data_IF_064215417007
#
_entry.id   IF_064215417007
#
_cell.length_a   1.000
_cell.length_b   1.000
_cell.length_c   1.000
_cell.angle_alpha   90.00
_cell.angle_beta   90.00
_cell.angle_gamma   90.00
#
_symmetry.space_group_name_H-M   'P 1'
#
loop_
_entity.id
_entity.type
_entity.pdbx_description
1 polymer ?
#
# COMPACT_ATOMS: atom_id res chain seq x y z
N UNK A 1 7.08 -19.01 -35.91
CA UNK A 1 6.28 -17.34 -34.69
C UNK A 1 6.32 -17.83 -33.70
N UNK A 2 7.07 -16.57 -32.72
CA UNK A 2 7.12 -16.49 -31.54
C UNK A 2 5.91 -16.41 -30.77
N UNK A 3 5.86 -17.61 -29.58
CA UNK A 3 4.84 -17.19 -28.44
C UNK A 3 4.78 -16.13 -27.98
N UNK A 4 5.48 -14.86 -28.22
CA UNK A 4 5.05 -13.62 -27.82
C UNK A 4 4.12 -12.83 -28.84
N UNK A 5 4.59 -13.52 -30.53
CA UNK A 5 3.80 -12.59 -31.30
C UNK A 5 2.18 -13.13 -31.76
N UNK A 6 2.27 -14.57 -31.45
CA UNK A 6 1.10 -15.11 -31.69
C UNK A 6 0.07 -14.41 -30.10
N UNK A 7 0.74 -14.15 -29.11
CA UNK A 7 0.14 -13.41 -28.07
C UNK A 7 -0.88 -11.84 -28.50
N UNK A 8 0.49 -11.24 -28.97
CA UNK A 8 -0.09 -9.54 -29.17
C UNK A 8 -0.70 -9.89 -30.36
N UNK A 9 -0.71 -10.38 -31.50
CA UNK A 9 -1.84 -10.61 -32.60
C UNK A 9 -3.27 -11.26 -31.86
N UNK A 10 -3.30 -11.89 -31.09
CA UNK A 10 -4.64 -12.48 -30.20
C UNK A 10 -5.07 -11.15 -29.52
N UNK A 11 -4.59 -10.33 -29.09
CA UNK A 11 -4.58 -9.17 -28.52
C UNK A 11 -5.42 -8.37 -29.08
N UNK A 12 -4.99 -7.90 -30.41
CA UNK A 12 -5.37 -6.58 -31.22
C UNK A 12 -6.77 -7.12 -31.79
N UNK A 13 -6.47 -8.12 -32.33
CA UNK A 13 -8.07 -9.05 -32.91
C UNK A 13 -9.21 -8.85 -31.96
N UNK A 14 -9.22 -9.01 -30.28
CA UNK A 14 -10.76 -8.95 -29.49
C UNK A 14 -11.01 -8.09 -28.92
N UNK A 15 -10.11 -6.38 -29.50
CA UNK A 15 -10.24 -4.96 -28.88
C UNK A 15 -10.47 -4.03 -29.93
N UNK A 16 -11.01 -3.93 -31.13
CA UNK A 16 -10.84 -3.05 -31.94
C UNK A 16 -12.62 -2.73 -32.78
N UNK A 17 -12.80 -2.17 -31.83
CA UNK A 17 -14.48 -1.73 -32.62
C UNK A 17 -14.84 -0.33 -31.91
N UNK A 18 -14.64 0.76 -32.47
CA UNK A 18 -14.21 1.98 -31.86
C UNK A 18 -15.77 2.39 -31.36
N UNK A 19 -16.55 2.65 -31.62
CA UNK A 19 -17.62 3.15 -31.14
C UNK A 19 -18.24 2.12 -30.30
N UNK A 20 -18.24 0.98 -30.02
CA UNK A 20 -18.69 -0.06 -29.20
C UNK A 20 -17.34 0.45 -27.66
N UNK A 21 -16.12 0.34 -28.44
CA UNK A 21 -15.01 0.59 -26.97
C UNK A 21 -15.75 1.50 -26.00
N UNK A 22 -16.10 2.86 -26.68
CA UNK A 22 -15.92 3.75 -25.88
C UNK A 22 -17.14 3.43 -24.74
N UNK A 23 -18.71 2.94 -25.33
CA UNK A 23 -19.98 2.64 -24.44
C UNK A 23 -19.66 1.69 -23.47
N UNK A 24 -18.46 0.81 -24.26
CA UNK A 24 -17.79 -0.23 -22.77
C UNK A 24 -16.65 0.16 -21.85
N UNK A 25 -16.33 0.93 -22.55
CA UNK A 25 -15.00 1.33 -21.57
C UNK A 25 -16.00 2.61 -19.97
N UNK A 26 -17.18 3.10 -20.88
CA UNK A 26 -17.98 3.98 -19.54
C UNK A 26 -18.68 2.66 -18.53
N UNK A 27 -18.55 1.44 -19.27
CA UNK A 27 -19.80 0.64 -18.09
C UNK A 27 -18.50 0.11 -17.31
N UNK A 28 -17.41 -0.51 -17.87
CA UNK A 28 -16.61 -0.59 -17.31
C UNK A 28 -15.75 0.31 -15.83
N UNK A 29 -15.93 1.41 -16.73
CA UNK A 29 -15.61 2.44 -15.24
C UNK A 29 -16.63 2.63 -13.94
N UNK A 30 -17.92 2.72 -15.06
CA UNK A 30 -19.22 2.68 -13.65
C UNK A 30 -19.01 1.43 -12.54
N UNK A 31 -18.81 0.05 -12.88
CA UNK A 31 -18.60 -0.91 -12.04
C UNK A 31 -17.81 -0.70 -11.82
N UNK A 32 -16.31 -0.13 -11.51
CA UNK A 32 -15.77 -0.32 -11.11
C UNK A 32 -15.10 1.02 -10.22
N UNK A 33 -16.19 1.67 -10.55
CA UNK A 33 -16.08 3.08 -9.12
C UNK A 33 -17.05 2.22 -7.83
N UNK A 34 -18.28 1.42 -8.67
CA UNK A 34 -19.30 0.88 -7.70
C UNK A 34 -18.42 -0.20 -6.81
N UNK A 35 -17.67 -1.14 -7.27
CA UNK A 35 -16.92 -1.86 -6.82
C UNK A 35 -15.50 -1.22 -5.55
N UNK A 36 -15.23 0.15 -6.07
CA UNK A 36 -14.39 0.74 -5.47
C UNK A 36 -14.81 1.24 -4.57
N UNK A 37 -15.94 1.76 -4.17
CA UNK A 37 -16.81 2.33 -3.49
C UNK A 37 -16.95 1.26 -2.46
N UNK A 38 -17.57 0.10 -2.49
CA UNK A 38 -17.70 -0.63 -2.15
C UNK A 38 -16.18 -1.56 -1.37
N UNK A 39 -15.60 -1.61 -1.70
CA UNK A 39 -14.20 -2.17 -1.64
C UNK A 39 -13.63 -0.98 -0.60
N UNK A 40 -13.67 0.34 -0.56
CA UNK A 40 -13.43 1.63 0.49
C UNK A 40 -14.31 1.22 2.14
N UNK A 41 -15.26 1.32 1.67
CA UNK A 41 -16.67 0.71 2.57
C UNK A 41 -15.90 -0.65 3.11
N UNK A 42 -15.62 -1.90 2.93
CA UNK A 42 -15.25 -2.66 3.63
C UNK A 42 -14.27 -2.41 4.54
N UNK A 43 -13.47 -1.46 4.03
CA UNK A 43 -11.69 -0.97 4.76
C UNK A 43 -12.10 -0.02 5.76
N UNK A 44 -13.12 0.49 5.69
CA UNK A 44 -13.94 1.74 6.73
C UNK A 44 -14.25 0.68 7.95
N UNK A 45 -15.56 -0.01 7.40
CA UNK A 45 -16.62 -0.74 8.11
C UNK A 45 -15.75 -1.77 9.27
N UNK A 46 -14.38 -2.37 8.63
CA UNK A 46 -13.56 -3.18 9.01
C UNK A 46 -13.31 -2.99 10.40
N UNK A 47 -12.36 -1.64 10.65
CA UNK A 47 -11.94 -0.52 11.45
C UNK A 47 -13.10 -0.36 12.13
N UNK A 48 -14.16 0.28 12.11
CA UNK A 48 -15.11 0.76 12.71
C UNK A 48 -16.39 -0.59 13.45
N UNK A 49 -16.25 -1.75 13.16
CA UNK A 49 -16.26 -2.58 13.92
C UNK A 49 -15.78 -2.78 14.95
N UNK A 50 -14.52 -3.21 14.62
CA UNK A 50 -13.53 -3.35 15.85
C UNK A 50 -13.27 -2.38 16.69
N UNK A 51 -13.81 -0.97 16.59
CA UNK A 51 -13.82 -0.12 17.75
C UNK A 51 -14.96 0.06 17.90
N UNK A 52 -16.35 -0.58 17.76
CA UNK A 52 -17.54 -0.87 18.33
C UNK A 52 -17.13 -2.25 19.66
N UNK A 53 -16.72 -2.75 18.62
CA UNK A 53 -16.08 -4.15 19.75
C UNK A 53 -15.06 -3.58 20.80
N UNK A 54 -14.75 -3.02 20.54
CA UNK A 54 -13.89 -2.51 22.01
C UNK A 54 -14.80 -1.68 22.95
N UNK A 55 -15.58 -0.35 22.54
CA UNK A 55 -16.86 -0.46 23.25
C UNK A 55 -17.66 -0.56 24.02
N UNK A 56 -18.26 -1.96 23.16
CA UNK A 56 -18.93 -3.29 23.88
C UNK A 56 -18.35 -4.39 25.18
N UNK A 57 -16.76 -4.33 24.89
CA UNK A 57 -16.21 -4.95 26.03
C UNK A 57 -14.88 -3.99 26.20
N UNK A 58 -15.51 -2.70 27.43
CA UNK A 58 -14.71 -2.03 28.04
C UNK A 58 -13.77 -2.47 28.86
N UNK A 59 -14.08 -3.17 29.48
CA UNK A 59 -13.44 -3.44 30.45
C UNK A 59 -12.36 -4.09 30.58
N UNK A 60 -11.67 -4.63 28.88
CA UNK A 60 -10.61 -5.09 28.50
C UNK A 60 -10.16 -3.82 28.01
N UNK A 61 -10.80 -3.11 27.39
CA UNK A 61 -9.83 -2.27 25.81
C UNK A 61 -9.79 -1.03 26.59
N UNK A 62 -10.54 -0.59 28.09
CA UNK A 62 -10.15 0.77 28.26
C UNK A 62 -9.83 0.89 29.72
N UNK A 63 -8.70 1.54 30.07
CA UNK A 63 -8.86 2.14 31.33
C UNK A 63 -9.62 3.46 32.00
N UNK A 64 -10.36 3.17 32.81
CA UNK A 64 -11.64 4.30 33.06
C UNK A 64 -12.13 4.00 31.47
N UNK A 65 -12.40 5.62 31.01
CA UNK A 65 -12.52 6.13 30.07
C UNK A 65 -11.59 6.40 28.76
N UNK A 66 -10.12 5.63 28.95
CA UNK A 66 -9.12 5.90 27.80
C UNK A 66 -9.03 4.82 27.56
N UNK A 67 -9.25 4.61 25.90
CA UNK A 67 -8.95 3.58 25.39
C UNK A 67 -7.73 3.22 25.21
N UNK A 68 -7.41 2.07 25.65
CA UNK A 68 -5.68 1.02 25.46
C UNK A 68 -4.49 1.34 24.20
N UNK A 69 -3.72 1.33 24.19
CA UNK A 69 -3.22 1.32 22.84
C UNK A 69 -2.35 0.01 22.91
N UNK A 70 -2.23 -0.94 21.35
CA UNK A 70 -1.41 -1.95 21.36
C UNK A 70 -0.19 -2.15 20.89
N UNK A 71 0.15 -0.97 20.30
CA UNK A 71 1.83 -1.03 20.11
C UNK A 71 2.57 0.09 21.34
N UNK A 72 3.88 -0.23 21.26
CA UNK A 72 4.69 0.63 22.06
C UNK A 72 4.97 2.43 21.61
N UNK A 73 4.97 2.20 19.73
CA UNK A 73 4.88 3.25 19.12
C UNK A 73 4.04 4.45 19.17
N UNK A 74 2.60 4.40 20.00
CA UNK A 74 1.28 4.63 19.62
C UNK A 74 1.98 5.77 21.27
N UNK A 75 2.92 5.41 22.23
CA UNK A 75 3.42 6.24 23.06
C UNK A 75 3.84 7.07 22.37
N UNK A 76 4.96 7.09 21.71
CA UNK A 76 6.22 7.90 21.04
C UNK A 76 5.41 8.97 20.54
N UNK A 77 4.00 8.45 19.07
CA UNK A 77 3.58 9.47 18.54
C UNK A 77 2.49 10.49 19.57
N UNK A 78 1.86 9.85 20.50
CA UNK A 78 0.81 10.77 21.48
C UNK A 78 1.56 11.19 22.18
N UNK A 79 2.82 11.02 22.86
CA UNK A 79 3.87 11.81 23.44
C UNK A 79 3.80 13.44 22.66
N UNK A 80 5.02 13.17 21.51
CA UNK A 80 4.69 14.02 20.35
C UNK A 80 3.25 14.84 20.08
N UNK A 81 1.85 14.79 19.95
CA UNK A 81 0.96 14.86 20.20
C UNK A 81 0.57 15.88 21.09
N UNK A 82 1.02 15.30 22.57
CA UNK A 82 0.49 16.31 23.81
C UNK A 82 1.40 17.45 23.73
N UNK A 83 2.68 17.15 23.45
CA UNK A 83 3.58 18.44 23.46
C UNK A 83 3.01 19.31 22.34
N UNK A 84 2.77 18.72 21.21
CA UNK A 84 2.64 20.05 20.09
C UNK A 84 1.18 20.42 20.31
N UNK A 85 0.10 19.43 21.06
CA UNK A 85 -1.06 20.27 21.59
C UNK A 85 -0.85 21.18 22.65
N UNK A 86 -0.10 21.20 23.23
CA UNK A 86 0.47 22.02 24.62
C UNK A 86 1.19 23.54 23.78
N UNK A 87 1.71 23.41 22.78
CA UNK A 87 2.56 24.84 22.32
C UNK A 87 3.76 24.24 22.32
N UNK A 88 4.38 23.42 22.49
CA UNK A 88 5.85 22.96 22.98
C UNK A 88 6.37 22.44 21.50
N UNK A 89 8.10 22.25 21.39
CA UNK A 89 8.33 21.66 20.48
C UNK A 89 8.88 20.50 20.49
N UNK A 90 9.44 19.28 19.39
CA UNK A 90 9.61 18.47 19.19
C UNK A 90 10.85 17.77 20.14
N UNK A 91 11.63 19.24 20.22
CA UNK A 91 12.99 19.14 20.66
C UNK A 91 12.95 18.94 22.38
N UNK A 92 12.24 19.47 23.04
CA UNK A 92 11.44 19.49 24.42
C UNK A 92 11.18 17.95 24.58
N UNK A 93 10.43 17.37 23.71
CA UNK A 93 9.73 15.51 23.54
C UNK A 93 11.15 15.31 23.88
N UNK A 94 11.81 15.22 23.08
CA UNK A 94 13.28 14.18 22.32
C UNK A 94 14.00 14.30 23.41
N UNK A 95 14.03 15.70 24.58
CA UNK A 95 15.33 15.68 25.80
C UNK A 95 14.55 15.19 26.72
N UNK A 96 13.65 15.17 26.87
CA UNK A 96 12.91 14.08 27.83
C UNK A 96 12.90 13.09 27.68
N UNK A 97 13.16 12.31 26.60
CA UNK A 97 12.85 10.55 25.92
C UNK A 97 14.73 10.23 26.12
N UNK A 98 15.34 10.91 26.30
CA UNK A 98 16.68 11.24 26.30
C UNK A 98 17.30 10.42 27.99
N UNK A 99 17.28 9.27 28.10
CA UNK A 99 17.83 8.76 29.86
C UNK A 99 19.50 8.07 30.05
N UNK A 100 20.47 8.53 30.53
CA UNK A 100 20.21 9.44 31.87
C UNK A 100 20.04 10.95 30.71
N UNK A 101 19.59 11.84 31.23
CA UNK A 101 19.94 13.08 30.81
C UNK A 101 21.20 13.75 30.78
N UNK A 102 22.11 13.72 31.14
CA UNK A 102 22.98 13.47 31.20
C UNK A 102 24.25 13.34 30.05
N UNK A 103 23.83 12.08 29.11
CA UNK A 103 24.20 11.57 28.08
C UNK A 103 23.60 12.15 26.95
N UNK A 104 22.13 13.08 26.51
CA UNK A 104 21.84 13.62 26.20
C UNK A 104 22.61 14.21 24.68
N UNK A 105 23.03 14.32 24.14
CA UNK A 105 23.80 14.72 23.28
C UNK A 105 23.10 15.11 21.69
N UNK A 106 22.92 16.61 21.57
CA UNK A 106 22.50 17.30 20.94
C UNK A 106 22.43 16.80 19.17
N UNK A 107 24.14 16.95 19.18
CA UNK A 107 25.36 16.21 18.01
C UNK A 107 24.44 14.96 17.48
N UNK A 108 24.05 13.91 18.56
CA UNK A 108 23.39 12.45 17.64
C UNK A 108 21.29 12.97 17.42
N UNK A 109 20.68 14.05 17.64
CA UNK A 109 20.08 14.26 16.65
C UNK A 109 20.18 14.66 15.56
N UNK A 110 19.33 13.50 14.61
CA UNK A 110 19.39 13.99 13.15
C UNK A 110 18.64 15.64 13.44
N UNK A 111 19.69 16.47 12.95
CA UNK A 111 18.93 17.75 12.41
C UNK A 111 18.04 17.95 11.36
N UNK A 112 17.56 16.54 10.90
CA UNK A 112 16.52 16.26 9.64
C UNK A 112 15.37 16.27 10.49
N UNK A 113 15.68 15.89 11.58
CA UNK A 113 14.03 15.70 11.95
C UNK A 113 13.54 16.72 13.05
N UNK A 114 13.85 17.86 12.77
CA UNK A 114 13.61 19.37 12.81
C UNK A 114 11.72 19.48 12.96
N UNK A 115 11.40 18.15 11.81
CA UNK A 115 10.17 18.28 11.94
C UNK A 115 9.22 17.04 12.90
N UNK A 116 7.95 17.29 13.38
CA UNK A 116 7.53 16.27 14.36
C UNK A 116 6.91 15.46 13.14
N UNK A 117 6.98 13.84 13.12
CA UNK A 117 5.68 13.12 12.62
C UNK A 117 4.08 13.74 12.26
N UNK A 118 4.28 13.60 10.66
CA UNK A 118 2.90 13.93 10.56
C UNK A 118 1.77 13.45 11.44
N UNK A 119 1.64 11.83 11.61
CA UNK A 119 0.76 11.32 12.32
C UNK A 119 0.95 12.30 13.93
N UNK A 120 1.69 12.50 14.49
CA UNK A 120 1.41 13.25 15.56
C UNK A 120 1.08 14.66 15.13
N UNK A 121 1.12 15.32 14.28
CA UNK A 121 0.81 16.78 13.77
C UNK A 121 -0.65 16.68 13.54
N UNK A 122 -0.96 15.68 13.12
CA UNK A 122 -2.88 15.38 12.41
C UNK A 122 -3.44 15.02 13.49
N UNK A 123 -2.90 14.48 15.46
CA UNK A 123 -3.54 13.92 16.27
C UNK A 123 -3.65 15.03 16.75
N UNK A 124 -2.39 15.97 17.21
CA UNK A 124 -2.70 17.28 17.76
C UNK A 124 -3.56 18.02 17.46
N UNK A 125 -3.41 18.41 15.82
CA UNK A 125 -4.76 19.16 15.17
C UNK A 125 -6.06 18.89 15.14
N UNK A 126 -6.25 17.57 15.58
CA UNK A 126 -7.38 17.34 15.88
C UNK A 126 -8.30 16.67 17.34
N UNK A 127 -7.13 16.77 18.01
CA UNK A 127 -7.66 16.34 19.47
C UNK A 127 -8.21 17.39 20.35
N UNK A 128 -8.83 17.27 20.81
CA UNK A 128 -9.87 18.87 21.60
C UNK A 128 -8.65 19.10 22.53
N UNK A 129 -8.13 18.32 23.59
CA UNK A 129 -6.72 19.41 24.40
C UNK A 129 -5.67 18.04 24.54
N UNK A 130 -4.61 18.25 25.05
CA UNK A 130 -3.42 17.46 25.29
C UNK A 130 -3.51 16.16 26.48
N UNK A 131 -4.80 15.58 26.58
CA UNK A 131 -5.20 14.78 27.58
C UNK A 131 -4.89 13.57 27.09
N UNK A 132 -4.43 12.50 27.64
CA UNK A 132 -4.25 11.29 27.11
C UNK A 132 -5.79 10.41 26.53
N UNK A 133 -6.56 10.91 26.87
CA UNK A 133 -7.79 10.73 26.90
C UNK A 133 -8.35 11.33 25.13
N UNK A 134 -7.88 12.17 24.91
CA UNK A 134 -8.49 13.29 23.78
C UNK A 134 -7.51 12.75 22.69
N UNK A 135 -5.92 12.44 22.75
CA UNK A 135 -4.98 11.83 22.24
C UNK A 135 -5.64 10.72 21.69
N UNK A 136 -5.59 9.64 22.71
CA UNK A 136 -6.23 8.14 21.99
C UNK A 136 -7.25 8.41 21.45
N UNK A 137 -8.35 8.73 21.79
CA UNK A 137 -9.74 8.87 21.14
C UNK A 137 -9.73 9.49 19.85
N UNK A 138 -8.71 10.54 19.36
CA UNK A 138 -8.90 11.46 18.08
C UNK A 138 -7.86 10.20 17.20
N UNK A 139 -6.22 9.47 17.96
CA UNK A 139 -5.76 8.54 17.57
C UNK A 139 -6.21 7.32 16.81
N UNK A 140 -7.43 6.87 17.58
CA UNK A 140 -8.23 5.50 17.06
C UNK A 140 -9.42 6.08 15.96
N UNK A 141 -10.16 7.13 15.77
CA UNK A 141 -10.48 7.75 15.14
C UNK A 141 -10.25 7.80 14.10
N UNK A 142 -9.13 8.17 13.48
CA UNK A 142 -8.58 8.51 12.31
C UNK A 142 -8.12 7.17 11.61
N UNK A 143 -8.15 6.29 11.91
CA UNK A 143 -7.57 5.14 11.76
C UNK A 143 -8.52 4.71 10.94
N UNK A 144 -10.00 4.36 10.51
CA UNK A 144 -10.83 4.08 9.46
C UNK A 144 -10.68 4.93 8.40
N UNK A 145 -10.44 6.47 8.33
CA UNK A 145 -10.25 7.15 7.73
C UNK A 145 -8.60 6.61 6.52
N UNK A 146 -7.65 6.65 7.40
CA UNK A 146 -6.74 6.66 7.00
C UNK A 146 -6.77 4.80 5.87
N UNK A 147 -7.67 4.16 6.60
CA UNK A 147 -7.71 2.54 5.35
C UNK A 147 -8.16 2.75 4.78
N UNK A 148 -9.36 4.08 4.69
CA UNK A 148 -10.26 4.29 3.17
C UNK A 148 -9.52 4.72 2.29
N UNK A 149 -8.27 6.15 2.81
CA UNK A 149 -7.24 6.78 1.62
C UNK A 149 -6.31 5.54 1.24
N UNK A 150 -5.96 4.74 2.19
CA UNK A 150 -5.10 3.20 1.52
C UNK A 150 -5.72 2.67 0.67
N UNK A 151 -6.96 2.61 0.78
CA UNK A 151 -7.87 1.82 0.19
C UNK A 151 -8.03 2.22 -1.55
N UNK A 152 -8.45 4.04 -1.80
CA UNK A 152 -8.23 4.58 -2.86
C UNK A 152 -7.43 4.78 -3.54
N UNK A 153 -5.92 4.75 -2.85
CA UNK A 153 -4.32 4.82 -3.44
C UNK A 153 -4.10 3.55 -4.27
N UNK A 154 -4.56 2.37 -3.65
CA UNK A 154 -4.47 0.85 -4.26
C UNK A 154 -5.42 0.99 -5.16
N UNK A 155 -6.50 1.27 -5.52
CA UNK A 155 -7.43 1.51 -6.68
C UNK A 155 -7.07 2.32 -7.68
N UNK A 156 -6.53 3.59 -7.53
CA UNK A 156 -5.88 4.49 -8.00
C UNK A 156 -4.48 3.50 -8.95
N UNK A 157 -3.56 2.81 -8.17
CA UNK A 157 -2.77 2.43 -8.01
C UNK A 157 -2.69 1.41 -9.24
N UNK A 158 -3.38 0.34 -9.20
CA UNK A 158 -4.17 -0.44 -10.78
C UNK A 158 -4.68 -0.05 -11.50
N UNK A 159 -5.82 0.56 -11.42
CA UNK A 159 -6.53 1.60 -12.32
C UNK A 159 -5.80 2.20 -13.17
N UNK A 160 -4.62 3.18 -12.88
CA UNK A 160 -4.18 3.60 -13.71
C UNK A 160 -3.43 2.88 -15.18
N UNK A 161 -3.24 1.49 -14.83
CA UNK A 161 -2.77 0.97 -15.31
C UNK A 161 -3.85 0.11 -16.47
N UNK A 162 -5.43 0.05 -16.08
CA UNK A 162 -5.93 -0.26 -16.48
C UNK A 162 -6.84 -1.22 -16.50
N UNK A 163 -6.86 -1.81 -15.26
CA UNK A 163 -7.20 -3.23 -14.40
C UNK A 163 -8.55 -2.82 -12.89
N UNK A 164 -9.08 -1.24 -13.76
CA UNK A 164 -10.43 -0.92 -12.50
C UNK A 164 -10.94 -1.83 -11.84
N UNK A 165 -11.33 -2.86 -12.27
CA UNK A 165 -12.14 -4.10 -11.67
C UNK A 165 -11.55 -4.71 -10.30
N UNK A 166 -9.99 -5.10 -10.92
CA UNK A 166 -9.10 -6.10 -9.97
C UNK A 166 -8.49 -5.35 -9.45
N UNK A 167 -8.40 -4.09 -9.46
CA UNK A 167 -8.59 -3.11 -8.14
C UNK A 167 -8.79 -2.72 -7.20
N UNK A 168 -10.41 -3.15 -7.19
CA UNK A 168 -11.17 -2.81 -6.14
C UNK A 168 -10.71 -4.43 -5.04
N UNK A 169 -10.60 -4.99 -5.88
CA UNK A 169 -10.23 -6.67 -5.42
C UNK A 169 -9.11 -6.23 -4.57
N UNK A 170 -7.88 -5.75 -4.97
CA UNK A 170 -7.05 -5.34 -4.58
C UNK A 170 -6.71 -4.61 -3.99
N UNK A 171 -7.34 -3.84 -3.87
CA UNK A 171 -7.86 -2.58 -2.55
C UNK A 171 -8.43 -3.59 -0.99
N UNK A 172 -9.65 -4.15 -1.38
CA UNK A 172 -10.59 -4.59 -0.41
C UNK A 172 -9.38 -6.07 0.44
N UNK A 173 -8.84 -6.60 -0.97
CA UNK A 173 -8.13 -7.74 0.27
C UNK A 173 -6.95 -7.37 0.65
N UNK A 174 -5.72 -6.42 0.20
CA UNK A 174 -4.76 -5.83 0.42
C UNK A 174 -5.22 -5.26 2.01
N UNK A 175 -5.88 -4.85 2.03
CA UNK A 175 -6.27 -3.70 3.00
C UNK A 175 -6.81 -4.92 4.66
N UNK A 176 -7.75 -5.64 3.99
CA UNK A 176 -7.88 -6.62 4.57
C UNK A 176 -7.08 -8.02 5.20
N UNK A 177 -6.14 -8.07 4.70
CA UNK A 177 -4.98 -8.99 4.75
C UNK A 177 -4.57 -8.93 6.05
N UNK A 178 -4.11 -10.04 6.80
CA UNK A 178 -3.86 -10.56 8.05
C UNK A 178 -2.50 -9.66 7.92
N UNK A 179 -1.63 -9.62 6.94
CA UNK A 179 -0.92 -9.13 7.02
C UNK A 179 -0.66 -7.13 7.78
N UNK A 180 -1.83 -6.78 7.05
CA UNK A 180 -1.63 -5.53 7.08
C UNK A 180 -3.03 -5.06 7.95
N UNK A 181 -3.81 -5.73 8.21
CA UNK A 181 -5.41 -5.11 9.38
C UNK A 181 -4.48 -5.07 10.19
N UNK A 182 -3.76 -6.49 10.84
CA UNK A 182 -3.31 -5.74 12.45
C UNK A 182 -2.44 -4.86 12.79
N UNK A 183 -1.59 -4.65 11.41
CA UNK A 183 -0.72 -3.34 11.60
C UNK A 183 -1.90 -1.73 11.33
N UNK A 184 -3.00 -1.68 11.25
CA UNK A 184 -4.08 -0.55 10.71
C UNK A 184 -5.27 -0.69 12.06
N UNK A 185 -5.10 -1.96 12.72
CA UNK A 185 -6.62 -1.80 13.45
C UNK A 185 -6.67 -1.12 14.72
N UNK A 186 -7.50 -0.92 15.61
CA UNK A 186 -7.70 -0.13 16.97
C UNK A 186 -7.06 -0.22 17.84
N UNK A 187 -6.38 0.45 18.28
CA UNK A 187 -5.23 0.87 19.24
C UNK A 187 -3.86 1.07 19.14
N UNK A 188 -3.83 0.85 17.61
CA UNK A 188 -2.38 0.72 16.93
C UNK A 188 -2.57 2.07 16.35
N UNK A 189 -1.55 2.54 16.78
CA UNK A 189 -1.69 4.52 16.46
C UNK A 189 0.01 4.22 15.58
N UNK A 190 0.26 4.00 14.76
CA UNK A 190 1.47 4.11 14.19
C UNK A 190 0.89 4.59 12.65
N UNK A 191 2.65 4.21 12.15
CA UNK A 191 2.90 5.15 10.95
C UNK A 191 2.29 3.92 10.11
N UNK A 192 1.91 2.89 9.85
CA UNK A 192 2.08 1.72 9.48
C UNK A 192 0.48 1.55 8.23
N UNK A 193 -0.30 2.50 9.44
CA UNK A 193 -1.67 2.64 9.18
C UNK A 193 -1.99 3.38 7.65
N UNK A 194 -0.80 4.42 7.13
CA UNK A 194 -1.29 4.73 5.81
C UNK A 194 0.32 4.93 5.22
N UNK A 195 1.07 3.89 5.48
CA UNK A 195 2.17 3.38 4.77
C UNK A 195 2.10 3.29 3.59
N UNK A 196 0.81 1.79 3.25
CA UNK A 196 0.75 1.39 2.57
C UNK A 196 -0.24 2.37 1.59
N UNK A 197 -1.20 3.09 1.67
CA UNK A 197 -1.12 4.28 1.43
C UNK A 197 -0.32 5.02 0.39
N UNK A 198 0.86 5.76 0.70
CA UNK A 198 1.38 6.64 0.37
C UNK A 198 2.04 5.42 -0.89
N UNK A 199 2.75 4.17 -0.46
CA UNK A 199 3.72 3.47 -1.68
C UNK A 199 2.52 3.61 -2.79
N UNK A 200 1.37 3.00 -2.74
CA UNK A 200 0.89 2.86 -3.67
C UNK A 200 0.58 4.02 -4.98
N UNK A 201 -0.14 5.21 -4.11
CA UNK A 201 -0.67 6.45 -4.66
C UNK A 201 0.54 6.70 -5.49
N UNK A 202 1.77 6.91 -4.62
CA UNK A 202 3.03 7.02 -5.53
C UNK A 202 3.59 6.75 -6.92
N UNK A 203 3.09 5.14 -6.80
CA UNK A 203 3.65 4.15 -7.73
C UNK A 203 2.58 4.36 -8.81
N UNK A 204 1.42 4.51 -8.31
CA UNK A 204 0.31 5.48 -9.20
C UNK A 204 0.38 6.69 -9.79
N UNK A 205 1.41 7.36 -9.44
CA UNK A 205 1.83 8.31 -10.23
C UNK A 205 2.94 8.46 -10.71
N UNK A 206 4.44 7.60 -10.47
CA UNK A 206 5.39 7.18 -10.98
C UNK A 206 4.81 6.40 -12.79
N UNK A 207 3.42 5.21 -11.95
CA UNK A 207 3.13 4.91 -13.75
C UNK A 207 2.50 5.91 -14.90
N UNK A 208 1.52 6.80 -14.07
CA UNK A 208 1.41 8.24 -15.00
C UNK A 208 2.52 8.66 -15.13
N UNK A 209 3.38 9.28 -15.15
CA UNK A 209 4.89 10.02 -15.64
C UNK A 209 5.30 9.28 -16.48
N UNK A 210 5.49 8.03 -15.86
CA UNK A 210 6.38 7.17 -17.00
C UNK A 210 5.78 6.67 -18.29
N UNK A 211 4.61 6.74 -18.36
CA UNK A 211 3.72 6.43 -19.74
C UNK A 211 3.10 7.51 -20.13
N UNK A 212 3.04 8.88 -20.15
CA UNK A 212 2.46 10.12 -20.06
C UNK A 212 3.10 10.04 -21.67
N UNK A 213 2.22 10.14 -22.66
CA UNK A 213 2.47 11.02 -24.17
C UNK A 213 2.77 12.66 -24.04
N UNK A 214 1.73 13.09 -23.28
CA UNK A 214 1.83 14.61 -23.17
C UNK A 214 3.20 15.07 -21.67
N UNK A 215 3.43 15.91 -22.34
CA UNK A 215 5.20 15.94 -21.22
C UNK A 215 4.38 16.80 -20.07
N UNK A 216 3.20 17.82 -20.20
CA UNK A 216 2.77 18.10 -19.57
C UNK A 216 2.36 17.77 -17.97
N UNK A 217 1.57 16.59 -18.59
CA UNK A 217 1.17 14.96 -17.65
C UNK A 217 2.21 14.57 -17.02
N UNK A 218 3.27 14.16 -17.80
CA UNK A 218 4.22 13.17 -17.30
C UNK A 218 4.57 14.50 -16.41
N UNK A 219 5.43 15.67 -16.83
CA UNK A 219 5.95 16.41 -15.33
C UNK A 219 4.96 16.56 -14.03
N UNK A 220 4.04 16.92 -14.12
CA UNK A 220 2.41 16.96 -13.75
C UNK A 220 2.57 15.47 -12.47
N UNK A 221 2.45 14.63 -12.64
CA UNK A 221 2.76 13.34 -12.37
C UNK A 221 3.89 13.20 -11.22
N UNK A 222 4.96 13.58 -12.10
CA UNK A 222 6.24 13.34 -11.62
C UNK A 222 6.56 14.22 -10.27
N UNK A 223 5.85 15.47 -10.19
CA UNK A 223 5.67 16.49 -8.76
C UNK A 223 4.50 15.73 -7.49
N UNK A 224 3.64 14.97 -8.12
CA UNK A 224 2.41 14.81 -7.50
C UNK A 224 2.98 13.56 -6.88
N UNK A 225 4.13 12.98 -7.51
CA UNK A 225 4.45 11.41 -7.05
C UNK A 225 5.90 11.76 -5.88
N UNK A 226 6.87 13.19 -6.21
CA UNK A 226 7.24 13.52 -5.21
C UNK A 226 6.88 14.27 -3.99
N UNK A 227 5.78 15.59 -4.04
CA UNK A 227 5.37 15.52 -2.94
C UNK A 227 4.48 14.38 -2.05
N UNK A 228 3.71 13.48 -3.07
CA UNK A 228 3.94 12.30 -2.09
C UNK A 228 4.79 11.58 -1.55
N UNK A 229 6.26 11.19 -1.66
CA UNK A 229 7.70 11.29 -1.20
C UNK A 229 7.65 12.04 -0.04
N UNK A 230 7.66 13.39 -0.30
CA UNK A 230 7.94 14.00 0.70
C UNK A 230 6.92 13.72 2.00
N UNK A 231 5.20 14.05 1.38
CA UNK A 231 4.37 13.51 2.88
C UNK A 231 4.42 11.90 3.46
N UNK A 232 5.49 11.27 2.64
CA UNK A 232 6.14 9.79 3.34
C UNK A 232 6.94 10.39 4.02
N UNK A 233 8.11 11.16 3.83
CA UNK A 233 9.08 11.12 4.44
C UNK A 233 9.22 11.96 5.87
N UNK A 234 8.08 12.76 5.85
CA UNK A 234 7.12 13.07 7.49
C UNK A 234 6.53 12.63 7.80
N UNK A 235 5.86 11.55 6.96
CA UNK A 235 4.87 10.08 7.89
C UNK A 235 5.81 9.32 8.56
N UNK A 236 6.74 8.58 7.88
CA UNK A 236 7.78 7.45 8.20
C UNK A 236 9.15 7.54 7.83
N UNK A 237 9.58 8.56 7.17
CA UNK A 237 11.27 8.28 7.53
C UNK A 237 11.76 7.43 6.75
N UNK A 238 11.46 6.86 5.39
CA UNK A 238 11.92 5.72 5.09
C UNK A 238 12.59 6.00 4.01
N UNK A 239 13.45 6.62 3.56
CA UNK A 239 14.22 6.74 1.41
C UNK A 239 14.04 5.95 1.11
N UNK A 240 14.62 4.29 1.23
CA UNK A 240 14.90 3.41 0.88
C UNK A 240 13.31 2.88 0.06
N UNK A 241 12.48 3.56 0.64
CA UNK A 241 11.04 2.90 -0.26
C UNK A 241 11.03 3.69 -1.12
N UNK A 242 11.35 5.28 -1.32
CA UNK A 242 11.06 6.17 -2.22
C UNK A 242 12.25 5.98 -3.87
N UNK A 243 13.35 5.56 -3.61
CA UNK A 243 14.14 4.78 -4.18
C UNK A 243 13.37 3.89 -5.29
N UNK A 244 12.53 2.79 -4.45
CA UNK A 244 11.81 2.18 -5.23
C UNK A 244 11.05 2.65 -6.46
N UNK A 245 10.09 3.80 -6.15
CA UNK A 245 9.41 4.24 -6.67
C UNK A 245 10.40 5.53 -8.04
N UNK A 246 11.69 5.91 -7.62
CA UNK A 246 12.20 6.43 -8.49
C UNK A 246 13.03 5.51 -9.45
N UNK A 247 13.10 4.25 -9.27
CA UNK A 247 13.33 3.13 -10.52
C UNK A 247 12.73 2.92 -11.10
N UNK A 248 11.12 2.52 -10.67
CA UNK A 248 9.95 2.26 -11.29
C UNK A 248 9.80 3.73 -12.48
N UNK A 249 10.05 4.75 -12.03
CA UNK A 249 9.79 5.92 -12.98
C UNK A 249 11.38 5.94 -13.98
N UNK A 250 12.78 5.87 -13.61
CA UNK A 250 13.27 5.47 -14.51
C UNK A 250 12.78 4.45 -15.61
N UNK A 251 12.41 3.16 -14.99
CA UNK A 251 12.28 1.91 -15.80
C UNK A 251 11.27 2.27 -17.19
N UNK A 252 9.91 2.77 -16.43
CA UNK A 252 8.94 3.04 -17.60
C UNK A 252 9.17 4.11 -18.39
N UNK A 253 10.30 5.32 -17.91
CA UNK A 253 10.22 6.48 -18.52
C UNK A 253 11.39 5.98 -19.75
N UNK A 254 12.11 4.85 -19.61
CA UNK A 254 13.42 4.48 -20.46
C UNK A 254 12.90 3.78 -21.69
N UNK A 255 11.92 2.38 -21.07
CA UNK A 255 11.12 1.83 -21.87
C UNK A 255 9.95 2.24 -23.03
N UNK A 256 9.23 3.01 -22.14
CA UNK A 256 8.14 3.97 -22.86
C UNK A 256 8.18 5.20 -23.67
N UNK A 257 9.14 6.25 -23.41
CA UNK A 257 9.42 6.85 -23.96
C UNK A 257 11.01 7.04 -24.93
N UNK A 258 11.70 6.29 -24.34
CA UNK A 258 12.71 6.35 -24.88
C UNK A 258 13.84 7.82 -25.36
N UNK A 259 13.21 8.66 -24.55
CA UNK A 259 13.88 10.20 -24.14
C UNK A 259 14.52 10.72 -23.25
N UNK A 260 15.88 10.20 -22.97
CA UNK A 260 17.27 10.71 -21.95
C UNK A 260 16.34 11.74 -21.63
N UNK A 261 16.14 12.98 -21.90
CA UNK A 261 15.42 14.44 -21.63
C UNK A 261 14.24 14.17 -20.78
N UNK A 262 13.53 13.46 -21.21
CA UNK A 262 11.88 13.22 -20.22
C UNK A 262 12.85 11.86 -19.17
N UNK A 263 13.87 11.17 -19.28
CA UNK A 263 14.37 10.21 -18.05
C UNK A 263 14.72 11.31 -16.81
N UNK A 264 15.75 12.23 -17.76
CA UNK A 264 16.27 13.19 -16.18
C UNK A 264 15.53 14.42 -16.02
N UNK A 265 14.57 14.96 -16.53
CA UNK A 265 13.37 15.96 -16.21
C UNK A 265 12.49 15.20 -15.07
N UNK A 266 11.82 14.11 -15.26
CA UNK A 266 10.95 13.40 -14.32
C UNK A 266 11.64 13.21 -13.30
N UNK A 267 12.74 12.31 -13.06
CA UNK A 267 13.76 11.59 -12.16
C UNK A 267 14.24 13.06 -11.57
N UNK A 268 15.02 14.04 -12.24
CA UNK A 268 15.32 15.56 -11.32
C UNK A 268 14.53 15.91 -10.72
N UNK A 269 13.12 15.76 -11.35
CA UNK A 269 11.62 16.85 -10.76
C UNK A 269 11.18 16.13 -9.51
N UNK A 270 11.31 14.52 -9.84
CA UNK A 270 10.65 13.76 -8.32
C UNK A 270 11.87 14.00 -7.72
N UNK A 271 12.71 13.93 -7.42
CA UNK A 271 13.80 13.54 -6.37
C UNK A 271 14.01 15.31 -6.21
N UNK A 272 13.98 16.66 -6.60
CA UNK A 272 14.11 17.70 -6.52
C UNK A 272 12.74 18.01 -5.31
N UNK A 273 11.45 17.65 -5.74
CA UNK A 273 10.24 17.49 -5.19
C UNK A 273 9.98 16.92 -3.74
N UNK A 274 10.65 15.61 -3.79
CA UNK A 274 10.75 14.55 -2.42
C UNK A 274 11.50 15.42 -1.61
N UNK A 275 12.50 16.17 -1.51
CA UNK A 275 13.66 16.54 -0.97
C UNK A 275 14.45 15.49 -0.11
N UNK A 276 14.60 14.41 -0.89
CA UNK A 276 15.26 13.10 -0.67
C UNK A 276 16.88 13.13 -0.95
N UNK A 277 17.54 13.17 -0.38
CA UNK A 277 18.83 13.56 -0.76
C UNK A 277 19.55 12.22 -1.59
N UNK A 278 20.18 12.18 -2.48
CA UNK A 278 21.17 11.26 -3.16
C UNK A 278 22.19 10.69 -2.02
N UNK A 279 22.54 11.14 -0.74
CA UNK A 279 23.34 10.03 -0.14
C UNK A 279 22.75 9.04 0.96
N UNK A 280 21.59 9.63 1.19
CA UNK A 280 20.88 8.47 2.10
C UNK A 280 20.35 6.84 1.70
N UNK A 281 20.23 6.44 0.70
CA UNK A 281 20.69 5.07 -0.33
C UNK A 281 21.71 4.36 -0.28
N UNK A 282 23.17 5.63 -0.48
CA UNK A 282 24.27 4.52 -0.15
C UNK A 282 24.52 4.42 1.24
N UNK A 283 24.37 5.25 2.31
CA UNK A 283 24.09 4.72 3.61
C UNK A 283 22.90 3.63 3.95
N UNK A 284 22.18 3.71 3.66
CA UNK A 284 21.26 2.96 3.79
C UNK A 284 21.94 1.20 3.79
N UNK A 285 22.26 1.11 2.33
CA UNK A 285 22.87 -0.09 1.56
C UNK A 285 24.02 -0.07 2.27
N UNK A 286 25.15 0.70 2.88
CA UNK A 286 26.08 0.18 3.88
C UNK A 286 26.20 -0.28 4.70
N UNK A 287 24.57 0.35 5.74
CA UNK A 287 24.28 -0.19 6.70
C UNK A 287 23.90 -1.59 6.41
N UNK A 288 22.66 -1.83 5.71
CA UNK A 288 22.84 -3.51 5.00
C UNK A 288 24.03 -4.24 4.96
N UNK A 289 24.93 -4.00 4.32
CA UNK A 289 26.18 -4.54 4.11
C UNK A 289 27.32 -4.63 5.81
N UNK A 290 26.84 -3.87 6.73
CA UNK A 290 27.87 -3.83 8.14
C UNK A 290 26.70 -4.94 8.75
N UNK A 291 25.32 -4.78 8.62
CA UNK A 291 24.53 -5.46 9.50
C UNK A 291 24.57 -7.01 9.70
N UNK A 292 25.46 -7.52 8.06
CA UNK A 292 25.75 -9.05 7.75
C UNK A 292 27.64 -9.08 8.36
N UNK A 293 27.87 -8.44 8.39
CA UNK A 293 29.73 -8.54 8.11
C UNK A 293 30.25 -8.11 10.15
N UNK A 294 29.23 -7.31 10.69
CA UNK A 294 29.10 -7.94 12.20
C UNK A 294 28.51 -9.02 13.27
N UNK A 295 29.66 -9.54 13.76
CA UNK A 295 28.29 -10.88 14.59
C UNK A 295 27.99 -9.65 15.64
N UNK A 296 26.79 -9.00 15.79
CA UNK A 296 26.12 -8.07 16.42
C UNK A 296 25.71 -9.22 17.92
N UNK A 297 26.16 -8.38 18.63
CA UNK A 297 25.42 -8.53 20.22
C UNK A 297 23.75 -8.54 20.03
N UNK A 298 23.76 -7.56 19.40
CA UNK A 298 22.01 -7.23 19.63
C UNK A 298 21.67 -8.55 18.31
N UNK A 299 21.83 -9.58 17.86
CA UNK A 299 21.12 -10.01 16.87
C UNK A 299 19.95 -10.73 17.69
N UNK A 300 20.34 -11.40 19.22
CA UNK A 300 19.36 -11.81 20.02
C UNK A 300 18.57 -11.07 20.51
N UNK A 301 18.32 -9.50 20.30
CA UNK A 301 17.41 -8.81 20.65
C UNK A 301 16.81 -8.42 19.41
N UNK A 302 17.15 -8.52 18.02
CA UNK A 302 16.15 -8.47 16.94
C UNK A 302 15.37 -9.76 16.65
N UNK A 303 15.96 -10.97 17.00
CA UNK A 303 15.63 -12.32 17.06
C UNK A 303 13.98 -12.45 17.63
N UNK A 304 14.11 -11.71 19.21
CA UNK A 304 12.87 -11.70 20.12
C UNK A 304 12.05 -10.73 19.49
N UNK A 305 12.09 -10.00 18.81
CA UNK A 305 10.79 -8.71 18.20
C UNK A 305 10.23 -9.55 17.34
N UNK A 306 9.04 -10.21 16.98
CA UNK A 306 8.13 -10.94 16.62
C UNK A 306 7.99 -10.13 15.11
N UNK A 307 8.03 -9.28 14.50
CA UNK A 307 7.97 -8.33 13.39
C UNK A 307 9.92 -8.87 12.64
N UNK A 308 10.81 -9.09 12.91
CA UNK A 308 11.83 -9.23 12.67
C UNK A 308 12.21 -10.30 12.81
N UNK A 309 10.85 -11.60 13.16
CA UNK A 309 10.93 -12.70 13.06
C UNK A 309 10.66 -13.26 11.48
N UNK A 310 11.66 -14.50 11.15
CA UNK A 310 11.94 -15.28 9.58
C UNK A 310 10.36 -16.05 10.13
N UNK A 311 9.64 -16.09 8.99
CA UNK A 311 8.40 -16.80 8.81
C UNK A 311 8.55 -17.59 7.92
N UNK A 312 7.85 -19.02 8.32
CA UNK A 312 7.61 -20.23 7.02
C UNK A 312 6.68 -19.69 6.18
N UNK A 313 7.23 -20.01 4.88
CA UNK A 313 6.82 -19.73 3.37
C UNK A 313 5.12 -19.75 3.37
N UNK A 314 4.42 -21.36 4.06
CA UNK A 314 3.03 -21.12 4.27
C UNK A 314 2.24 -20.37 5.32
N UNK A 315 3.22 -19.74 6.27
CA UNK A 315 2.55 -18.54 7.22
C UNK A 315 2.49 -17.33 6.45
N UNK A 316 3.70 -17.35 4.98
CA UNK A 316 3.85 -15.63 4.48
C UNK A 316 2.36 -16.05 3.28
N UNK A 317 2.04 -16.98 3.02
CA UNK A 317 1.14 -17.05 2.06
C UNK A 317 -0.36 -17.17 3.17
N UNK A 318 -0.36 -17.90 4.37
CA UNK A 318 -1.78 -17.44 4.80
C UNK A 318 -1.77 -16.23 5.19
N UNK A 319 -0.92 -15.21 5.42
CA UNK A 319 -1.20 -13.87 6.10
C UNK A 319 -1.50 -13.35 5.22
N UNK A 320 -1.41 -13.64 3.59
CA UNK A 320 -1.62 -12.91 2.86
C UNK A 320 -3.29 -12.90 1.92
N UNK A 321 -3.86 -13.98 2.17
CA UNK A 321 -4.91 -14.03 1.81
C UNK A 321 -6.18 -14.84 2.66
N UNK A 322 -5.52 -15.42 3.91
CA UNK A 322 -5.97 -16.36 4.87
C UNK A 322 -6.48 -17.78 4.66
N UNK A 323 -5.53 -17.96 3.21
CA UNK A 323 -5.52 -19.66 2.78
C UNK A 323 -4.45 -19.30 1.92
N UNK A 324 -3.45 -20.60 2.32
CA UNK A 324 -2.02 -20.80 1.46
C UNK A 324 -3.02 -20.92 -0.32
N UNK A 325 -4.35 -21.96 -0.12
CA UNK A 325 -4.76 -22.69 -2.03
C UNK A 325 -5.11 -20.87 -2.36
N UNK A 326 -5.40 -20.28 -1.67
CA UNK A 326 -5.91 -18.59 -2.56
C UNK A 326 -4.49 -18.01 -2.49
N UNK A 327 -3.72 -18.10 -1.84
CA UNK A 327 -2.48 -17.50 -1.88
C UNK A 327 -1.63 -18.02 -3.55
N UNK A 328 -1.69 -19.46 -3.46
CA UNK A 328 -1.47 -20.02 -4.58
C UNK A 328 -1.55 -19.50 -6.14
N UNK A 329 -3.37 -19.39 -6.06
CA UNK A 329 -4.19 -19.35 -7.40
C UNK A 329 -3.99 -17.75 -7.05
N UNK A 330 -3.63 -16.53 -6.26
CA UNK A 330 -2.79 -15.46 -6.52
C UNK A 330 -1.53 -15.25 -7.23
N UNK A 331 -0.89 -15.83 -6.70
CA UNK A 331 0.56 -16.06 -7.27
C UNK A 331 0.88 -16.76 -8.59
N UNK A 332 -0.37 -17.37 -9.16
CA UNK A 332 -0.28 -17.38 -10.26
C UNK A 332 -1.03 -16.30 -11.29
N UNK A 333 -1.79 -15.78 -10.96
CA UNK A 333 -2.25 -14.68 -11.61
C UNK A 333 -1.16 -13.55 -11.82
N UNK A 334 -0.69 -13.20 -10.18
CA UNK A 334 0.65 -12.59 -10.70
C UNK A 334 1.76 -12.87 -11.88
N UNK A 335 1.95 -14.02 -12.15
CA UNK A 335 3.29 -14.66 -12.88
C UNK A 335 2.02 -14.84 -14.46
N UNK A 336 1.14 -14.91 -14.44
CA UNK A 336 0.49 -14.59 -15.70
C UNK A 336 0.38 -12.90 -15.81
N UNK A 337 0.01 -12.47 -15.74
CA UNK A 337 0.46 -11.14 -15.52
C UNK A 337 1.94 -10.60 -15.41
N UNK A 338 2.34 -10.91 -15.26
CA UNK A 338 3.88 -10.47 -15.22
C UNK A 338 4.55 -10.85 -16.17
N UNK A 339 3.89 -12.17 -16.89
CA UNK A 339 4.25 -12.42 -18.38
C UNK A 339 3.45 -12.24 -19.16
N UNK A 340 2.47 -11.14 -19.50
CA UNK A 340 1.92 -10.96 -20.37
C UNK A 340 2.39 -9.03 -20.05
N UNK A 341 2.58 -9.05 -19.25
CA UNK A 341 2.88 -7.65 -19.13
C UNK A 341 4.05 -7.27 -18.43
N UNK A 342 5.28 -7.69 -19.06
CA UNK A 342 6.51 -8.04 -18.40
C UNK A 342 6.81 -6.20 -17.90
N UNK A 343 7.02 -5.21 -18.85
CA UNK A 343 7.28 -3.20 -18.65
C UNK A 343 6.58 -3.29 -17.32
N UNK A 344 5.45 -3.74 -16.73
CA UNK A 344 4.38 -2.65 -15.81
C UNK A 344 5.05 -4.28 -14.41
N UNK A 345 5.46 -5.16 -15.00
CA UNK A 345 6.27 -6.23 -13.68
C UNK A 345 7.03 -6.24 -13.32
N UNK A 346 8.06 -5.64 -14.06
CA UNK A 346 9.45 -4.40 -13.71
C UNK A 346 9.22 -3.55 -12.68
N UNK A 347 8.31 -2.37 -12.74
CA UNK A 347 7.95 -1.52 -12.51
C UNK A 347 7.39 -2.15 -11.16
N UNK A 348 6.60 -2.88 -11.12
CA UNK A 348 6.04 -3.24 -9.80
C UNK A 348 6.91 -4.25 -8.74
N UNK A 349 7.81 -4.85 -9.34
CA UNK A 349 8.65 -5.55 -8.73
C UNK A 349 9.22 -5.01 -7.52
N UNK A 350 9.53 -4.06 -6.83
CA UNK A 350 9.75 -3.44 -5.76
C UNK A 350 8.60 -3.72 -4.66
N UNK A 351 7.35 -3.28 -5.12
CA UNK A 351 6.34 -3.50 -4.74
C UNK A 351 5.75 -5.01 -3.92
N UNK A 352 5.91 -5.78 -5.29
CA UNK A 352 5.53 -7.60 -5.61
C UNK A 352 6.94 -8.31 -4.50
N UNK A 353 7.59 -8.02 -4.41
CA UNK A 353 9.26 -8.62 -4.60
C UNK A 353 9.23 -8.29 -2.76
N UNK A 354 8.45 -7.56 -1.78
CA UNK A 354 8.49 -7.29 -0.35
C UNK A 354 8.13 -8.46 0.53
N UNK A 355 7.14 -10.03 -0.47
CA UNK A 355 6.97 -10.44 -0.11
C UNK A 355 7.93 -11.58 0.38
N UNK A 356 9.20 -11.85 -1.04
CA UNK A 356 9.84 -12.15 -0.87
C UNK A 356 11.14 -11.84 0.16
N UNK A 357 11.29 -10.58 0.40
CA UNK A 357 12.13 -9.87 1.28
C UNK A 357 11.75 -10.26 3.03
N UNK A 358 10.58 -10.50 3.13
CA UNK A 358 10.16 -11.15 4.26
C UNK A 358 10.33 -12.14 4.77
N UNK A 359 11.06 -12.66 3.56
CA UNK A 359 12.31 -14.24 4.10
C UNK A 359 13.54 -13.72 5.10
N UNK A 360 13.63 -12.37 4.48
CA UNK A 360 15.30 -11.89 4.98
C UNK A 360 14.90 -10.79 6.40
N UNK A 361 13.82 -10.09 6.04
CA UNK A 361 13.90 -8.49 6.74
C UNK A 361 12.90 -8.76 7.71
N UNK A 362 12.28 -9.97 7.99
CA UNK A 362 11.12 -10.74 8.80
C UNK A 362 9.67 -9.54 8.16
N UNK A 363 9.00 -10.12 9.32
CA UNK A 363 7.57 -9.99 8.89
C UNK A 363 7.05 -8.46 8.17
N UNK A 364 7.65 -7.23 8.83
CA UNK A 364 7.74 -6.11 8.69
C UNK A 364 7.15 -5.54 6.77
N UNK A 365 8.16 -6.10 6.22
CA UNK A 365 7.51 -6.03 4.83
C UNK A 365 6.65 -6.99 3.95
N UNK A 366 6.03 -7.52 4.55
CA UNK A 366 4.81 -8.06 3.88
C UNK A 366 3.68 -7.89 3.67
N UNK A 367 2.85 -6.92 4.49
CA UNK A 367 2.09 -5.93 4.05
C UNK A 367 1.98 -5.27 3.22
N UNK A 368 2.83 -4.66 2.43
CA UNK A 368 3.64 -3.70 1.20
C UNK A 368 3.04 -4.99 -0.05
N UNK A 369 3.29 -6.21 -0.03
CA UNK A 369 2.77 -7.15 -1.52
C UNK A 369 1.11 -7.36 -1.41
N UNK A 370 0.68 -7.28 -0.21
CA UNK A 370 -0.77 -7.89 -0.11
C UNK A 370 -1.74 -7.92 -0.61
N UNK A 371 -1.77 -6.09 -1.17
CA UNK A 371 -2.94 -6.04 -2.61
C UNK A 371 -2.46 -6.62 -3.65
N UNK A 372 -0.70 -6.70 -4.19
CA UNK A 372 -0.27 -7.45 -5.44
C UNK A 372 -0.92 -9.30 -5.43
N UNK A 373 -1.15 -9.56 -4.00
CA UNK A 373 -1.53 -10.65 -4.00
C UNK A 373 -3.01 -11.09 -4.66
N UNK A 374 -3.89 -10.21 -4.14
CA UNK A 374 -5.20 -10.05 -4.23
C UNK A 374 -5.40 -9.45 -5.62
N UNK A 375 -4.71 -8.31 -6.23
CA UNK A 375 -4.42 -8.26 -7.56
C UNK A 375 -4.44 -9.49 -8.72
N UNK A 376 -3.66 -10.28 -8.47
CA UNK A 376 -3.03 -11.72 -8.91
C UNK A 376 -4.17 -12.54 -9.34
N UNK A 377 -5.05 -12.97 -8.35
CA UNK A 377 -6.35 -13.71 -7.34
C UNK A 377 -7.11 -12.94 -8.87
N UNK A 378 -7.95 -11.60 -8.39
CA UNK A 378 -8.65 -10.81 -9.25
C UNK A 378 -7.80 -11.32 -10.82
N UNK A 379 -6.79 -10.56 -11.50
CA UNK A 379 -6.66 -11.13 -12.61
C UNK A 379 -6.53 -12.21 -13.22
N UNK A 380 -6.47 -13.42 -12.78
CA UNK A 380 -6.71 -15.12 -13.28
C UNK A 380 -7.65 -15.15 -13.17
N UNK A 381 -9.07 -15.04 -12.38
CA UNK A 381 -10.34 -14.87 -12.05
C UNK A 381 -10.97 -14.19 -13.48
N UNK A 382 -10.64 -13.06 -13.50
CA UNK A 382 -11.24 -12.19 -14.69
C UNK A 382 -10.79 -12.79 -16.24
N UNK A 383 -9.32 -13.18 -16.07
CA UNK A 383 -8.71 -13.85 -17.39
C UNK A 383 -9.63 -15.28 -17.52
N UNK A 384 -9.55 -16.19 -16.88
CA UNK A 384 -10.89 -17.09 -16.79
C UNK A 384 -12.25 -16.74 -16.94
N UNK A 385 -12.58 -16.12 -16.87
CA UNK A 385 -14.24 -15.40 -17.22
C UNK A 385 -14.01 -15.31 -18.21
N UNK A 386 -13.04 -14.48 -18.96
CA UNK A 386 -13.27 -13.64 -20.33
C UNK A 386 -12.69 -15.12 -21.14
N UNK A 387 -12.06 -15.67 -20.98
CA UNK A 387 -11.93 -17.29 -21.72
C UNK A 387 -13.26 -17.68 -21.90
N UNK A 388 -13.98 -18.50 -21.01
CA UNK A 388 -15.09 -18.72 -21.43
C UNK A 388 -16.08 -18.10 -21.71
N UNK A 389 -16.36 -16.95 -21.58
CA UNK A 389 -17.31 -16.07 -22.45
C UNK A 389 -16.89 -15.75 -23.53
N UNK A 390 -15.32 -15.91 -24.41
CA UNK A 390 -15.09 -15.88 -25.39
C UNK A 390 -15.40 -17.11 -26.21
N UNK A 391 -15.33 -17.97 -25.82
CA UNK A 391 -15.54 -19.55 -26.19
C UNK A 391 -17.09 -19.53 -26.79
N UNK A 392 -17.86 -19.10 -25.87
CA UNK A 392 -19.16 -18.63 -26.26
C UNK A 392 -19.79 -17.49 -26.80
N UNK A 393 -18.43 -16.91 -27.92
CA UNK A 393 -19.00 -15.60 -28.47
C UNK A 393 -19.90 -15.24 -29.61
N UNK A 394 -19.54 -16.55 -30.36
CA UNK A 394 -20.28 -16.96 -31.72
C UNK A 394 -21.49 -16.94 -30.99
N UNK A 395 -21.75 -17.12 -30.70
CA UNK A 395 -23.31 -17.49 -30.09
C UNK A 395 -23.85 -16.06 -29.54
N UNK A 396 -23.47 -15.14 -29.10
CA UNK A 396 -23.88 -14.18 -28.08
C UNK A 396 -23.46 -13.03 -29.34
N UNK A 397 -22.74 -13.43 -30.60
CA UNK A 397 -22.37 -11.97 -31.38
C UNK A 397 -22.18 -9.93 -30.70
N UNK A 398 -22.70 -9.55 -31.01
CA UNK A 398 -22.25 -8.09 -30.26
C UNK A 398 -22.42 -8.24 -28.56
N UNK A 399 -23.55 -8.97 -28.20
CA UNK A 399 -23.48 -9.06 -26.24
C UNK A 399 -22.25 -9.80 -26.18
N UNK A 400 -21.80 -10.70 -26.74
CA UNK A 400 -20.43 -10.81 -25.74
C UNK A 400 -19.55 -10.29 -24.90
N UNK A 401 -19.10 -8.90 -25.49
CA UNK A 401 -18.33 -7.99 -24.39
C UNK A 401 -19.44 -7.31 -23.47
N UNK A 402 -20.76 -6.84 -23.80
CA UNK A 402 -21.13 -6.57 -22.32
C UNK A 402 -21.22 -7.96 -21.47
N UNK A 403 -21.49 -9.32 -21.51
CA UNK A 403 -21.53 -10.26 -21.22
C UNK A 403 -20.46 -10.77 -20.46
N UNK A 404 -18.86 -10.70 -21.20
CA UNK A 404 -17.78 -10.52 -20.67
C UNK A 404 -17.75 -9.37 -19.41
N UNK A 405 -17.51 -8.24 -19.32
CA UNK A 405 -17.16 -7.28 -18.35
C UNK A 405 -18.91 -7.27 -17.57
N UNK A 406 -19.66 -8.22 -17.63
CA UNK A 406 -20.78 -8.15 -16.66
C UNK A 406 -20.09 -9.55 -15.73
N UNK A 407 -19.45 -10.77 -16.38
CA UNK A 407 -19.58 -11.32 -15.49
C UNK A 407 -17.67 -11.37 -15.15
N UNK A 408 -17.15 -10.37 -15.67
CA UNK A 408 -15.93 -9.85 -14.81
C UNK A 408 -16.51 -9.37 -13.74
N UNK A 409 -17.12 -7.84 -13.30
CA UNK A 409 -17.72 -7.37 -12.96
C UNK A 409 -18.49 -8.40 -11.68
N UNK A 410 -19.23 -9.02 -11.87
CA UNK A 410 -19.44 -10.07 -11.14
C UNK A 410 -18.52 -11.00 -10.12
N UNK A 411 -17.71 -11.63 -11.00
CA UNK A 411 -16.40 -12.32 -10.45
C UNK A 411 -15.83 -11.74 -9.32
N UNK A 412 -15.16 -10.17 -9.69
CA UNK A 412 -14.98 -9.56 -8.63
C UNK A 412 -15.85 -8.75 -7.48
N UNK A 413 -17.00 -9.05 -7.34
CA UNK A 413 -17.56 -8.89 -6.53
C UNK A 413 -18.17 -9.93 -5.52
N UNK A 414 -18.31 -11.30 -6.24
CA UNK A 414 -17.95 -12.45 -5.64
C UNK A 414 -16.69 -12.97 -4.88
N UNK A 415 -15.04 -12.18 -5.40
CA UNK A 415 -14.28 -11.75 -5.00
C UNK A 415 -14.28 -11.47 -3.57
N UNK A 416 -14.80 -10.17 -3.64
CA UNK A 416 -15.03 -9.13 -2.40
C UNK A 416 -15.86 -9.63 -1.26
N UNK A 417 -17.38 -10.33 -1.81
CA UNK A 417 -17.93 -10.94 -0.58
C UNK A 417 -17.00 -11.80 -0.09
N UNK A 418 -16.69 -12.85 -0.83
CA UNK A 418 -15.23 -13.76 0.06
C UNK A 418 -14.30 -12.85 1.26
N UNK A 419 -13.70 -12.30 0.38
CA UNK A 419 -12.65 -11.17 1.29
C UNK A 419 -13.56 -10.95 2.44
N UNK A 420 -14.62 -10.35 2.81
CA UNK A 420 -15.63 -9.71 3.56
C UNK A 420 -16.04 -11.12 4.45
N UNK A 421 -16.49 -12.23 4.02
CA UNK A 421 -16.82 -13.50 4.58
C UNK A 421 -15.76 -13.91 5.27
N UNK A 422 -14.38 -13.96 5.30
CA UNK A 422 -13.38 -14.89 5.07
C UNK A 422 -11.87 -14.02 5.75
N UNK A 423 -12.01 -12.53 5.82
CA UNK A 423 -11.48 -11.31 6.33
C UNK A 423 -11.33 -12.12 8.03
N UNK A 424 -10.57 -10.99 8.34
CA UNK A 424 -10.38 -10.70 9.78
C UNK A 424 -11.54 -10.41 10.42
N UNK A 425 -12.26 -9.24 10.25
CA UNK A 425 -13.27 -8.93 10.95
C UNK A 425 -14.49 -9.99 11.41
N UNK A 426 -14.65 -10.97 10.62
CA UNK A 426 -15.54 -12.40 11.10
C UNK A 426 -14.95 -13.05 11.89
N UNK A 427 -13.60 -13.28 11.84
CA UNK A 427 -12.91 -14.05 13.20
C UNK A 427 -12.66 -13.30 14.38
N UNK A 428 -12.91 -12.57 14.03
CA UNK A 428 -12.98 -11.29 15.72
C UNK A 428 -14.51 -11.19 16.39
N UNK A 429 -15.21 -11.71 15.58
CA UNK A 429 -16.46 -11.89 16.10
C UNK A 429 -17.40 -12.94 16.77
N UNK A 430 -16.22 -13.93 16.55
CA UNK A 430 -16.24 -15.37 16.93
C UNK A 430 -15.56 -16.25 17.70
#
# INVERSE_FOLDING_TARGET
MSVLAFVTSWHEKIFLNSQFTQKITSLTIILAVILGIVASYMNFQARHINWKIWEQNKSEFFFEETPLFTTMDAGYFLGIASHLKAGQTIDDYESLRSFPRNQYNPKLIDKTKSSPPLLSSIIAFFADDSSPQSLLTTGNKIIPYTAVITALAIIIAFGVTGYWLEASVASAGGGLSIAYYWRSSMGRIDTDQLNLGFMYFMFAMVMCAGRAKDIKWGLFSAVTAGLTAKLFMLWYGKPELIFMAAFALFWLTLIVSRDWKRIIGFLALFVIVSGVGLRNPLNSIYLLSELNYQNFVFSSVISTVTEASQIAISEILYRMTGSVLVSVFCVLGMVFWAVRHPVMAVAYAPLAGFALFTIVLGNRALFYSAPFFWFGGAYLAVLIIRLVVHQFSFRLGSLAQVCSISASASACAALLLFIWVTGPVNQLAR
#
